data_IF_229666771105
#
_entry.id   IF_229666771105
#
_cell.length_a   1.000
_cell.length_b   1.000
_cell.length_c   1.000
_cell.angle_alpha   90.00
_cell.angle_beta   90.00
_cell.angle_gamma   90.00
#
_symmetry.space_group_name_H-M   'P 1'
#
loop_
_entity.id
_entity.type
_entity.pdbx_description
1 polymer ?
#
# COMPACT_ATOMS: atom_id res chain seq x y z
N UNK A 1 11.33 4.74 -24.85
CA UNK A 1 10.46 3.41 -24.64
C UNK A 1 8.93 4.32 -24.38
N UNK A 2 7.78 3.84 -24.88
CA UNK A 2 6.83 3.80 -24.79
C UNK A 2 6.03 3.56 -23.48
N UNK A 3 6.24 3.93 -21.98
CA UNK A 3 5.20 3.41 -21.39
C UNK A 3 3.61 3.82 -21.56
N UNK A 4 2.90 2.65 -21.41
CA UNK A 4 1.51 2.19 -21.21
C UNK A 4 0.88 3.43 -20.41
N UNK A 5 -0.19 4.40 -21.08
CA UNK A 5 -0.72 5.24 -20.62
C UNK A 5 -1.39 4.58 -18.64
N UNK A 6 -1.48 3.47 -19.18
CA UNK A 6 -1.88 2.84 -17.74
C UNK A 6 -1.54 1.36 -17.74
N UNK A 7 -0.32 1.39 -17.03
CA UNK A 7 0.89 -0.05 -16.54
C UNK A 7 0.78 0.05 -14.93
N UNK A 8 1.03 -1.40 -14.78
CA UNK A 8 1.32 -1.77 -13.29
C UNK A 8 2.53 -0.84 -12.39
N UNK A 9 3.28 0.08 -13.26
CA UNK A 9 4.27 0.81 -12.52
C UNK A 9 3.51 2.16 -12.68
N UNK A 10 2.88 2.59 -12.89
CA UNK A 10 2.21 3.73 -13.02
C UNK A 10 1.32 3.36 -11.82
N UNK A 11 0.48 2.59 -11.42
CA UNK A 11 -0.23 2.08 -10.52
C UNK A 11 0.18 2.21 -9.14
N UNK A 12 1.57 1.98 -8.85
CA UNK A 12 2.40 1.75 -7.87
C UNK A 12 2.97 3.12 -7.38
N UNK A 13 2.82 4.18 -8.37
CA UNK A 13 3.33 5.22 -8.20
C UNK A 13 1.94 6.02 -7.36
N UNK A 14 0.50 5.63 -7.58
CA UNK A 14 -0.67 6.53 -7.13
C UNK A 14 -0.48 5.66 -5.81
N UNK A 15 -0.28 4.76 -5.40
CA UNK A 15 0.50 4.54 -3.60
C UNK A 15 1.13 5.16 -2.99
N UNK A 16 2.26 6.06 -3.67
CA UNK A 16 3.53 6.49 -3.00
C UNK A 16 2.55 7.83 -3.31
N UNK A 17 1.96 8.49 -3.44
CA UNK A 17 1.34 9.39 -3.96
C UNK A 17 -0.09 10.18 -2.94
N UNK A 18 -0.34 8.73 -2.39
CA UNK A 18 -1.38 8.96 -0.50
C UNK A 18 -0.35 9.31 0.04
N UNK A 19 -0.19 10.65 0.60
CA UNK A 19 0.66 11.58 1.28
C UNK A 19 0.23 10.76 2.86
N UNK A 20 -0.73 10.82 3.42
CA UNK A 20 -0.69 10.43 4.87
C UNK A 20 -0.12 8.87 5.12
N UNK A 21 -0.47 7.88 4.04
CA UNK A 21 -0.34 6.63 4.03
C UNK A 21 1.16 6.72 4.01
N UNK A 22 1.92 7.49 2.82
CA UNK A 22 3.27 7.73 2.91
C UNK A 22 3.95 8.23 3.36
N UNK A 23 3.28 9.14 4.62
CA UNK A 23 3.64 9.59 5.70
C UNK A 23 4.30 8.59 7.06
N UNK A 24 2.73 7.88 7.10
CA UNK A 24 2.78 7.03 8.21
C UNK A 24 4.07 6.04 8.04
N UNK A 25 4.08 5.32 6.83
CA UNK A 25 5.15 4.77 6.65
C UNK A 25 6.40 5.32 6.80
N UNK A 26 6.80 6.21 6.00
CA UNK A 26 7.84 7.08 6.70
C UNK A 26 8.40 7.37 8.33
N UNK A 27 7.46 7.96 8.75
CA UNK A 27 7.28 8.24 10.15
C UNK A 27 8.14 7.05 10.87
N UNK A 28 7.15 5.65 10.63
CA UNK A 28 7.35 4.45 11.60
C UNK A 28 9.02 4.09 10.68
N UNK A 29 9.83 4.26 9.44
CA UNK A 29 10.83 4.06 8.91
C UNK A 29 11.48 4.94 10.09
N UNK A 30 11.59 5.79 9.64
CA UNK A 30 13.11 6.94 10.00
C UNK A 30 12.67 6.31 11.98
N UNK A 31 12.18 6.07 12.41
CA UNK A 31 12.02 5.36 13.69
C UNK A 31 12.47 4.15 14.15
N UNK A 32 12.65 3.39 12.95
CA UNK A 32 12.82 1.77 13.32
C UNK A 32 14.17 0.51 12.65
N UNK A 33 14.41 1.69 11.73
CA UNK A 33 14.78 0.74 10.36
C UNK A 33 16.75 0.81 10.60
N UNK A 34 17.24 1.78 11.57
CA UNK A 34 18.70 2.26 11.46
C UNK A 34 19.21 0.66 12.09
N UNK A 35 20.43 0.76 10.97
CA UNK A 35 21.16 -0.55 11.97
C UNK A 35 20.44 -2.12 11.22
N UNK A 36 19.43 -2.14 10.73
CA UNK A 36 18.21 -3.20 10.54
C UNK A 36 18.80 -3.76 8.84
N UNK A 37 18.13 -5.08 9.13
CA UNK A 37 17.95 -6.13 7.92
C UNK A 37 16.45 -5.90 7.54
N UNK A 38 15.82 -5.67 6.04
CA UNK A 38 14.75 -5.17 6.61
C UNK A 38 14.23 -6.23 5.36
N UNK A 39 13.16 -6.93 5.04
CA UNK A 39 12.44 -7.63 4.05
C UNK A 39 11.08 -6.65 3.75
N UNK A 40 11.05 -6.01 1.95
CA UNK A 40 10.11 -5.09 2.09
C UNK A 40 9.37 -6.63 1.18
N UNK A 41 7.69 -6.64 1.25
CA UNK A 41 7.02 -7.15 1.16
C UNK A 41 5.76 -7.19 -0.02
N UNK A 42 5.85 -6.72 -1.24
CA UNK A 42 5.58 -6.41 -2.54
C UNK A 42 6.07 -4.61 -2.63
N UNK A 43 7.10 -4.47 -3.19
CA UNK A 43 7.82 -3.29 -3.36
C UNK A 43 7.06 -2.56 -3.92
N UNK A 44 6.52 -2.58 -5.15
CA UNK A 44 5.52 -1.79 -5.73
C UNK A 44 6.50 -0.65 -6.52
N UNK A 45 6.63 0.37 -6.09
CA UNK A 45 7.34 1.79 -6.90
C UNK A 45 8.68 2.07 -6.44
N UNK A 46 9.01 1.27 -4.95
CA UNK A 46 10.31 1.16 -4.31
C UNK A 46 10.39 2.05 -3.37
N UNK A 47 9.41 3.32 -3.12
CA UNK A 47 9.17 4.37 -1.70
C UNK A 47 9.87 3.78 -0.37
N UNK A 48 9.38 2.80 -0.08
CA UNK A 48 9.86 2.26 0.81
C UNK A 48 11.02 1.54 1.27
N UNK A 49 11.28 0.63 0.28
CA UNK A 49 12.83 0.41 0.38
C UNK A 49 13.76 1.70 0.27
N UNK A 50 13.45 2.88 -0.88
CA UNK A 50 14.09 3.70 -0.83
C UNK A 50 14.64 4.56 0.73
N UNK A 51 12.92 4.46 1.12
CA UNK A 51 13.19 5.10 2.78
C UNK A 51 14.17 4.18 3.90
N UNK A 52 14.02 3.00 3.61
CA UNK A 52 14.95 2.13 4.43
C UNK A 52 16.25 2.58 4.14
N UNK A 53 16.54 2.70 3.11
CA UNK A 53 17.94 2.97 2.68
C UNK A 53 18.17 4.40 3.36
N UNK A 54 17.65 5.21 3.04
CA UNK A 54 17.80 6.52 3.55
C UNK A 54 17.48 6.90 5.31
N UNK A 55 17.13 6.12 5.46
CA UNK A 55 17.06 6.24 7.42
C UNK A 55 18.42 4.48 8.12
N UNK A 56 19.00 4.25 7.17
CA UNK A 56 20.14 3.75 7.63
C UNK A 56 19.96 1.88 7.87
N UNK A 57 19.24 1.59 7.00
CA UNK A 57 19.38 -0.29 7.00
C UNK A 57 20.37 -0.26 6.38
N UNK A 58 20.95 -1.53 6.54
CA UNK A 58 22.56 -2.07 6.70
C UNK A 58 22.38 -3.29 4.85
N UNK A 59 20.81 -3.61 4.63
CA UNK A 59 20.25 -4.27 3.59
C UNK A 59 18.87 -4.35 3.68
N UNK A 60 17.99 -4.52 2.14
CA UNK A 60 17.07 -4.07 2.02
C UNK A 60 16.68 -5.45 0.98
N UNK A 61 16.07 -6.69 0.90
CA UNK A 61 15.80 -7.33 0.01
C UNK A 61 13.93 -6.70 0.03
N UNK A 62 14.00 -6.60 -1.55
CA UNK A 62 13.12 -5.63 -2.22
C UNK A 62 12.26 -7.07 -2.83
N UNK A 63 11.06 -7.45 -2.40
CA UNK A 63 10.35 -8.45 -3.25
C UNK A 63 9.27 -8.00 -3.98
N UNK A 64 9.08 -8.34 -5.50
CA UNK A 64 8.01 -8.18 -6.27
C UNK A 64 8.08 -9.46 -7.17
N UNK A 65 6.50 -9.40 -7.56
CA UNK A 65 6.02 -10.59 -8.49
C UNK A 65 5.50 -9.84 -10.22
N UNK A 66 5.67 -8.72 -10.19
CA UNK A 66 5.51 -8.22 -11.32
C UNK A 66 6.95 -7.52 -12.38
N UNK A 67 7.06 -8.05 -13.25
CA UNK A 67 8.22 -8.19 -13.78
C UNK A 67 8.37 -7.01 -14.85
N UNK A 68 7.45 -5.99 -14.72
CA UNK A 68 7.59 -4.81 -15.18
C UNK A 68 7.70 -3.54 -14.12
N UNK A 69 7.32 -4.30 -12.82
CA UNK A 69 7.36 -3.58 -11.62
C UNK A 69 9.12 -3.74 -11.34
N UNK A 70 9.50 -5.30 -11.01
CA UNK A 70 11.13 -5.46 -11.21
C UNK A 70 11.99 -5.01 -12.17
N UNK A 71 11.77 -4.51 -13.34
CA UNK A 71 12.81 -3.93 -14.15
C UNK A 71 12.82 -2.61 -14.05
N UNK A 72 11.43 -1.84 -13.26
CA UNK A 72 11.66 -1.06 -12.89
C UNK A 72 12.81 -0.39 -11.77
N UNK A 73 12.48 -1.37 -10.41
CA UNK A 73 13.28 -1.51 -9.11
C UNK A 73 14.79 -1.95 -9.80
N UNK A 74 15.20 -2.96 -10.86
CA UNK A 74 16.57 -3.02 -10.85
C UNK A 74 17.01 -2.22 -11.73
N UNK A 75 16.50 -0.87 -12.21
CA UNK A 75 16.97 0.06 -12.59
C UNK A 75 17.20 1.21 -12.01
N UNK A 76 16.20 1.52 -11.28
CA UNK A 76 16.38 2.84 -9.94
C UNK A 76 17.27 2.41 -9.07
N UNK A 77 17.60 0.94 -8.63
CA UNK A 77 18.70 0.80 -7.08
C UNK A 77 19.92 0.14 -7.92
N UNK A 78 19.80 0.34 -9.11
CA UNK A 78 21.16 -0.34 -9.72
C UNK A 78 22.44 0.12 -9.17
N UNK A 79 22.69 1.52 -8.75
CA UNK A 79 24.06 1.84 -8.19
C UNK A 79 23.86 1.72 -6.54
N UNK A 80 22.62 0.95 -5.57
CA UNK A 80 22.83 0.85 -4.33
C UNK A 80 22.48 -0.51 -4.05
N UNK A 81 23.89 -0.57 -3.49
CA UNK A 81 24.28 -1.93 -2.88
C UNK A 81 23.73 -2.62 -1.82
N UNK A 82 23.23 -1.90 -1.19
CA UNK A 82 22.11 -2.04 0.06
C UNK A 82 21.32 -3.07 -1.07
N UNK A 83 20.38 -2.68 -1.74
CA UNK A 83 19.22 -2.77 -2.41
C UNK A 83 19.34 -4.49 -3.10
N UNK A 84 18.44 -5.00 -2.58
CA UNK A 84 18.14 -6.78 -3.50
C UNK A 84 17.10 -6.64 -3.94
N UNK A 85 16.77 -6.67 -5.59
CA UNK A 85 15.28 -6.63 -5.55
C UNK A 85 15.34 -8.59 -6.16
N UNK A 86 14.50 -9.07 -5.84
CA UNK A 86 14.01 -10.45 -5.74
C UNK A 86 12.71 -10.63 -6.00
N UNK A 87 12.63 -11.08 -7.64
CA UNK A 87 11.74 -11.64 -8.50
C UNK A 87 10.60 -12.80 -7.65
N UNK A 88 10.02 -12.89 -6.79
CA UNK A 88 9.28 -13.97 -5.89
C UNK A 88 7.74 -13.66 -5.65
N UNK A 89 7.15 -14.44 -5.89
CA UNK A 89 5.34 -14.24 -5.11
C UNK A 89 5.68 -14.47 -3.67
N UNK A 90 5.39 -13.07 -2.56
CA UNK A 90 5.81 -13.12 -1.33
C UNK A 90 4.98 -14.05 -0.97
N UNK A 91 3.64 -14.63 -1.45
CA UNK A 91 2.99 -15.69 -0.74
C UNK A 91 3.54 -17.37 -0.94
N UNK A 92 4.44 -17.60 -1.56
CA UNK A 92 5.34 -18.56 -1.78
C UNK A 92 6.61 -18.52 -1.66
N UNK A 93 7.26 -17.19 -1.84
CA UNK A 93 8.84 -17.24 -1.17
C UNK A 93 9.23 -17.84 -0.13
N UNK A 94 10.23 -18.25 0.25
CA UNK A 94 11.45 -18.36 1.51
C UNK A 94 11.91 -17.17 1.64
N UNK A 95 11.69 -16.35 2.57
CA UNK A 95 12.41 -15.38 2.95
C UNK A 95 13.89 -15.36 3.78
N UNK A 96 14.58 -14.70 3.38
CA UNK A 96 16.13 -14.52 4.63
C UNK A 96 15.72 -14.35 5.97
N UNK A 97 16.72 -14.38 6.28
CA UNK A 97 16.54 -13.59 8.12
C UNK A 97 16.67 -11.79 8.07
N UNK A 98 15.73 -11.41 8.45
CA UNK A 98 15.58 -10.62 8.64
C UNK A 98 15.33 -9.77 10.04
N UNK A 99 15.67 -8.34 10.16
CA UNK A 99 14.82 -8.09 11.36
C UNK A 99 13.68 -7.62 11.46
N UNK A 100 12.97 -6.88 10.28
CA UNK A 100 11.97 -6.30 9.96
C UNK A 100 11.54 -7.02 8.45
N UNK A 101 10.19 -7.23 8.64
CA UNK A 101 9.59 -7.41 7.10
C UNK A 101 7.78 -6.41 7.07
N UNK A 102 8.60 -6.02 6.31
CA UNK A 102 7.80 -4.16 5.70
C UNK A 102 6.58 -4.56 4.82
N UNK A 103 5.28 -4.30 4.97
CA UNK A 103 4.17 -4.99 3.70
C UNK A 103 3.38 -3.19 3.55
N UNK A 104 2.82 -3.59 2.23
CA UNK A 104 1.40 -2.10 2.10
C UNK A 104 0.75 -3.40 1.18
N UNK A 105 0.41 -4.76 1.64
CA UNK A 105 -0.67 -5.78 1.21
C UNK A 105 -1.82 -5.61 1.29
N UNK A 106 -2.77 -4.32 1.57
CA UNK A 106 -3.62 -3.73 2.53
C UNK A 106 -4.57 -3.45 1.07
N UNK A 107 -5.21 -4.05 0.79
CA UNK A 107 -6.46 -3.48 -0.17
C UNK A 107 -7.70 -3.14 0.01
N UNK A 108 -8.52 -2.04 -0.88
CA UNK A 108 -9.95 -1.52 -0.16
C UNK A 108 -10.91 -2.40 0.39
N UNK A 109 -10.47 -3.62 0.56
CA UNK A 109 -11.53 -4.57 1.34
C UNK A 109 -10.66 -5.08 2.07
N UNK A 110 -9.23 -4.89 2.45
CA UNK A 110 -7.98 -5.62 3.22
C UNK A 110 -7.58 -6.78 2.70
N UNK A 111 -8.48 -7.92 1.65
CA UNK A 111 -7.74 -8.71 1.21
C UNK A 111 -7.61 -8.95 -0.46
N UNK A 112 -7.92 -7.92 -0.77
CA UNK A 112 -7.97 -7.72 -2.29
C UNK A 112 -5.95 -8.04 -2.90
N UNK A 113 -5.25 -7.99 -2.18
CA UNK A 113 -3.84 -7.83 -2.50
C UNK A 113 -3.48 -9.64 -1.58
N UNK A 114 -4.45 -10.43 -1.10
CA UNK A 114 -3.52 -11.65 -1.09
C UNK A 114 -2.69 -11.36 0.50
N UNK A 115 -3.34 -10.40 1.26
CA UNK A 115 -2.57 -10.52 2.91
C UNK A 115 -2.98 -11.58 3.56
N UNK A 116 -4.28 -12.28 3.64
CA UNK A 116 -4.25 -13.56 4.44
C UNK A 116 -3.20 -14.72 3.71
N UNK A 117 -2.78 -15.15 2.32
CA UNK A 117 -1.52 -15.64 1.43
C UNK A 117 -0.24 -15.44 2.69
N UNK A 118 -0.39 -13.61 2.37
CA UNK A 118 1.40 -13.62 2.61
C UNK A 118 1.68 -13.75 4.29
N UNK A 119 0.83 -13.50 5.38
CA UNK A 119 0.72 -14.20 6.56
C UNK A 119 0.76 -15.50 6.33
N UNK A 120 -0.55 -16.42 5.62
CA UNK A 120 0.11 -18.10 5.89
C UNK A 120 1.30 -17.98 5.97
N UNK A 121 2.01 -18.02 5.03
CA UNK A 121 3.66 -17.76 3.69
C UNK A 121 4.73 -17.62 5.65
N UNK A 122 4.69 -16.21 5.89
CA UNK A 122 5.12 -15.91 7.15
C UNK A 122 5.01 -16.69 7.75
N UNK A 123 3.66 -17.10 8.79
CA UNK A 123 3.61 -18.17 9.93
C UNK A 123 4.27 -19.79 9.31
N UNK A 124 4.84 -19.89 8.30
CA UNK A 124 5.36 -20.78 8.27
C UNK A 124 6.58 -21.20 8.30
N UNK A 125 6.93 -19.29 8.37
CA UNK A 125 8.30 -19.97 8.37
C UNK A 125 8.72 -19.36 10.35
N UNK A 126 7.76 -18.72 10.46
CA UNK A 126 7.99 -17.93 11.80
C UNK A 126 8.43 -16.68 11.87
N UNK A 127 8.09 -15.72 11.20
CA UNK A 127 8.35 -14.43 10.54
C UNK A 127 7.15 -13.53 10.90
N UNK A 128 6.10 -13.88 11.37
CA UNK A 128 4.60 -12.89 11.57
C UNK A 128 5.23 -11.86 12.32
N UNK A 129 5.25 -12.00 13.41
CA UNK A 129 5.90 -11.43 14.94
C UNK A 129 6.87 -10.36 14.49
N UNK A 130 7.60 -10.55 13.09
CA UNK A 130 8.51 -9.42 13.04
C UNK A 130 8.07 -8.33 11.60
N UNK A 131 6.77 -8.66 11.34
CA UNK A 131 5.87 -8.03 10.48
C UNK A 131 4.90 -6.68 10.34
N UNK A 132 5.80 -5.85 9.92
CA UNK A 132 4.87 -4.66 9.81
C UNK A 132 3.33 -3.99 8.73
N UNK A 133 2.95 -2.90 8.80
CA UNK A 133 2.08 -3.15 9.89
C UNK A 133 1.41 -4.50 10.82
N UNK A 134 1.03 -4.10 11.92
CA UNK A 134 0.68 -5.32 12.58
C UNK A 134 -0.68 -5.45 13.10
N UNK A 135 -1.26 -3.93 12.78
CA UNK A 135 -2.57 -4.38 13.78
C UNK A 135 -3.24 -3.83 12.85
N UNK A 136 -4.89 -4.24 12.85
CA UNK A 136 -6.03 -3.76 12.02
C UNK A 136 -7.01 -3.74 13.01
N UNK A 137 -7.81 -2.82 12.65
CA UNK A 137 -9.58 -2.54 13.29
C UNK A 137 -10.00 -2.43 11.72
N UNK A 138 -11.36 -3.67 11.52
CA UNK A 138 -12.07 -3.53 10.32
C UNK A 138 -13.74 -3.42 11.11
N UNK A 139 -13.92 -2.48 10.59
CA UNK A 139 -15.28 -1.71 10.90
C UNK A 139 -16.27 -2.10 9.66
N UNK A 140 -17.56 -2.23 10.13
CA UNK A 140 -19.01 -2.14 8.94
C UNK A 140 -20.06 -1.17 9.41
N UNK A 141 -20.65 -0.62 7.84
CA UNK A 141 -21.48 0.99 8.67
C UNK A 141 -21.92 0.71 7.16
N UNK A 142 -23.01 2.11 7.12
CA UNK A 142 -23.38 2.93 6.12
C UNK A 142 -22.26 4.05 6.23
N UNK A 143 -22.19 4.41 4.42
CA UNK A 143 -22.04 5.88 4.47
C UNK A 143 -22.85 6.45 3.09
N UNK A 144 -23.47 7.90 3.52
CA UNK A 144 -24.83 8.07 2.79
C UNK A 144 -23.92 9.68 2.03
N UNK A 145 -23.06 9.27 1.96
CA UNK A 145 -22.01 10.56 1.77
C UNK A 145 -21.49 10.70 0.19
N UNK A 146 -20.74 11.61 -0.12
CA UNK A 146 -20.17 11.70 -1.46
C UNK A 146 -18.80 11.61 -1.51
N UNK A 147 -18.22 10.50 -1.94
CA UNK A 147 -16.60 10.42 -2.22
C UNK A 147 -15.86 11.40 -3.21
N UNK A 148 -15.06 12.46 -2.72
CA UNK A 148 -14.46 13.47 -3.77
C UNK A 148 -13.33 12.54 -4.62
N UNK A 149 -13.53 12.34 -5.72
CA UNK A 149 -12.35 12.19 -6.82
C UNK A 149 -11.32 13.32 -6.84
N UNK A 150 -10.48 13.70 -6.45
CA UNK A 150 -9.28 14.36 -6.35
C UNK A 150 -8.29 14.57 -7.80
N UNK A 151 -8.73 14.88 -8.94
CA UNK A 151 -7.67 14.63 -10.18
C UNK A 151 -6.93 16.05 -10.20
N UNK A 152 -5.58 15.29 -9.84
CA UNK A 152 -4.47 16.06 -9.89
C UNK A 152 -3.99 16.75 -11.08
N UNK A 153 -4.09 18.40 -11.37
CA UNK A 153 -3.29 19.00 -12.45
C UNK A 153 -1.73 18.45 -12.84
N UNK A 154 -1.71 18.59 -13.86
CA UNK A 154 -0.11 18.17 -14.04
C UNK A 154 0.92 19.02 -14.12
N UNK A 155 1.18 19.60 -12.90
CA UNK A 155 2.06 20.44 -12.64
C UNK A 155 3.19 19.24 -11.89
N UNK A 156 4.49 19.74 -12.28
CA UNK A 156 5.54 19.38 -11.09
C UNK A 156 5.97 20.04 -9.41
N UNK A 157 5.09 21.00 -9.50
CA UNK A 157 4.93 21.94 -8.15
C UNK A 157 3.42 20.76 -7.53
N UNK A 158 3.15 19.61 -7.84
CA UNK A 158 2.44 19.39 -7.12
C UNK A 158 2.96 18.16 -5.67
N UNK A 159 4.17 17.37 -5.85
CA UNK A 159 4.55 16.96 -5.08
C UNK A 159 5.33 17.50 -4.52
N UNK A 160 5.95 18.89 -4.79
CA UNK A 160 6.62 19.76 -3.83
C UNK A 160 5.49 20.27 -3.08
N UNK A 161 4.00 20.69 -3.45
CA UNK A 161 2.94 21.14 -2.51
C UNK A 161 2.34 20.01 -1.75
N UNK A 162 2.75 18.75 -1.68
CA UNK A 162 2.10 17.69 -1.10
C UNK A 162 3.19 17.03 0.13
N UNK A 163 4.17 16.94 -0.12
CA UNK A 163 4.97 16.84 0.48
C UNK A 163 5.93 17.27 0.64
N UNK A 164 6.21 17.87 2.00
CA UNK A 164 7.58 18.28 2.95
C UNK A 164 7.98 18.09 3.35
N UNK A 165 8.37 16.78 3.35
CA UNK A 165 9.66 16.00 3.70
C UNK A 165 10.51 15.46 2.67
N UNK A 166 11.67 16.32 3.29
CA UNK A 166 12.71 15.51 2.22
C UNK A 166 13.31 14.51 1.52
N UNK A 167 13.21 13.57 2.54
CA UNK A 167 13.40 12.33 2.12
C UNK A 167 12.40 11.63 0.92
N UNK A 168 11.17 12.13 1.31
CA UNK A 168 10.02 11.81 0.08
C UNK A 168 10.23 12.38 -1.47
N UNK A 169 10.59 13.70 -0.91
CA UNK A 169 10.55 14.89 -2.44
C UNK A 169 12.07 13.85 -3.02
N UNK A 170 13.13 13.60 -2.43
CA UNK A 170 14.26 13.11 -2.41
C UNK A 170 14.23 11.78 -3.57
N UNK A 171 13.21 11.00 -3.37
CA UNK A 171 12.69 9.86 -4.25
C UNK A 171 11.69 10.27 -5.04
N UNK A 172 11.00 11.09 -5.14
CA UNK A 172 10.50 11.87 -6.37
C UNK A 172 11.54 12.49 -7.23
N UNK A 173 12.04 13.16 -6.46
CA UNK A 173 12.87 13.62 -7.92
C UNK A 173 14.44 12.60 -8.43
N UNK A 174 13.90 11.85 -7.60
CA UNK A 174 15.52 10.77 -8.09
C UNK A 174 14.74 10.13 -9.20
N UNK A 175 13.14 10.01 -9.23
CA UNK A 175 12.29 9.07 -10.35
C UNK A 175 12.62 10.13 -11.48
N UNK A 176 13.30 9.68 -12.71
CA UNK A 176 13.01 10.23 -14.06
C UNK A 176 11.79 10.11 -14.90
N UNK A 177 10.92 9.55 -14.20
CA UNK A 177 9.48 9.02 -14.70
C UNK A 177 8.58 9.39 -14.16
N UNK A 178 8.55 10.30 -13.15
CA UNK A 178 7.65 11.26 -12.44
C UNK A 178 6.90 12.55 -13.15
N UNK A 179 7.58 13.28 -14.22
CA UNK A 179 7.05 13.79 -14.84
C UNK A 179 6.04 13.39 -15.64
N UNK A 180 6.35 11.78 -16.63
CA UNK A 180 6.06 10.98 -17.24
C UNK A 180 4.65 10.53 -16.82
N UNK A 181 4.59 9.79 -15.58
CA UNK A 181 3.59 9.30 -14.70
C UNK A 181 2.46 10.02 -14.41
N UNK A 182 2.76 10.91 -13.72
CA UNK A 182 2.03 12.00 -13.04
C UNK A 182 0.39 12.39 -13.47
N UNK A 183 0.91 12.27 -14.76
CA UNK A 183 -0.37 12.91 -15.79
C UNK A 183 -1.40 11.88 -16.30
N UNK A 184 -1.24 10.79 -15.41
CA UNK A 184 -2.02 9.26 -15.99
C UNK A 184 -2.45 8.39 -13.96
N UNK A 185 -1.73 9.15 -13.59
CA UNK A 185 -1.98 8.36 -12.36
C UNK A 185 -2.55 9.72 -11.33
N UNK A 186 -3.09 9.53 -10.52
CA UNK A 186 -3.87 10.62 -9.29
C UNK A 186 -5.19 10.18 -9.19
N UNK A 187 -5.54 9.17 -8.60
CA UNK A 187 -7.08 9.65 -7.85
C UNK A 187 -7.18 9.33 -6.31
N UNK A 188 -6.65 10.68 -5.64
CA UNK A 188 -6.66 10.18 -4.03
C UNK A 188 -8.11 10.99 -3.67
N UNK A 189 -9.23 9.74 -2.91
CA UNK A 189 -10.42 10.62 -2.99
C UNK A 189 -10.41 10.87 -1.37
N UNK A 190 -11.05 11.49 -1.24
CA UNK A 190 -11.58 12.47 -0.19
C UNK A 190 -13.07 11.73 0.56
N UNK A 191 -13.01 11.14 1.40
CA UNK A 191 -14.25 10.65 1.97
C UNK A 191 -15.12 11.95 3.08
N UNK A 192 -16.83 11.95 2.73
CA UNK A 192 -17.17 12.60 3.95
C UNK A 192 -17.13 12.36 5.28
N UNK A 193 -16.39 11.97 6.44
CA UNK A 193 -16.37 11.48 7.42
C UNK A 193 -17.50 11.74 8.29
N UNK A 194 -18.01 12.64 7.87
CA UNK A 194 -19.48 12.80 9.28
C UNK A 194 -20.46 12.00 8.29
N UNK A 195 -20.89 11.64 6.94
CA UNK A 195 -21.45 10.59 6.75
C UNK A 195 -21.51 9.08 7.00
N UNK A 196 -20.51 9.29 7.73
CA UNK A 196 -19.83 7.37 7.83
C UNK A 196 -20.82 7.30 9.56
N UNK A 197 -21.44 6.08 9.27
CA UNK A 197 -21.95 5.48 10.50
C UNK A 197 -21.88 3.84 11.01
N UNK A 198 -21.32 4.05 11.29
CA UNK A 198 -20.23 2.64 12.22
C UNK A 198 -21.46 1.60 13.07
N UNK A 199 -21.93 0.74 12.52
CA UNK A 199 -22.25 -0.29 12.65
C UNK A 199 -21.95 -1.41 13.90
N UNK A 200 -21.08 -1.66 13.30
CA UNK A 200 -20.42 -2.78 14.07
C UNK A 200 -18.76 -2.92 14.14
N UNK A 201 -18.09 -4.34 14.78
CA UNK A 201 -16.59 -4.01 14.22
C UNK A 201 -16.33 -5.59 14.16
N UNK A 202 -16.06 -6.14 13.23
CA UNK A 202 -15.45 -7.40 12.17
C UNK A 202 -14.51 -7.67 13.31
N UNK A 203 -13.69 -6.90 12.75
CA UNK A 203 -11.82 -7.37 14.02
C UNK A 203 -11.74 -6.05 14.07
N UNK A 204 -10.76 -6.50 15.14
CA UNK A 204 -10.00 -5.57 16.01
C UNK A 204 -8.64 -6.78 16.70
N UNK A 205 -7.81 -6.06 16.38
CA UNK A 205 -6.36 -7.37 16.66
C UNK A 205 -4.98 -7.17 15.92
N UNK A 206 -4.32 -8.30 15.89
CA UNK A 206 -2.84 -8.49 15.44
C UNK A 206 -3.34 -9.28 13.50
N UNK A 207 -3.03 -8.14 12.68
CA UNK A 207 -2.99 -8.95 11.65
C UNK A 207 -2.24 -9.85 11.53
N UNK A 208 -1.22 -10.91 11.88
CA UNK A 208 -1.26 -12.51 11.82
C UNK A 208 -2.30 -13.18 12.45
N UNK A 209 -2.86 -12.94 12.67
CA UNK A 209 -4.21 -13.60 13.71
C UNK A 209 -6.04 -12.99 12.43
N UNK A 210 -5.64 -12.35 11.67
CA UNK A 210 -7.01 -11.83 10.45
C UNK A 210 -7.37 -13.33 9.24
N UNK A 211 -8.29 -13.15 10.11
CA UNK A 211 -9.34 -14.20 9.02
C UNK A 211 -10.50 -13.49 8.04
N UNK A 212 -11.16 -14.33 7.35
CA UNK A 212 -11.75 -14.10 6.68
C UNK A 212 -13.29 -13.69 7.44
N UNK A 213 -13.61 -12.75 7.50
CA UNK A 213 -14.85 -12.48 8.25
C UNK A 213 -15.97 -12.71 7.62
N UNK A 214 -17.02 -13.96 8.12
CA UNK A 214 -18.39 -13.90 7.69
C UNK A 214 -19.71 -13.62 8.07
N UNK A 215 -19.93 -12.52 8.15
CA UNK A 215 -20.96 -11.73 9.40
C UNK A 215 -21.77 -11.29 8.16
N UNK A 216 -22.87 -12.35 8.55
CA UNK A 216 -23.75 -11.76 7.43
C UNK A 216 -24.59 -10.57 7.47
N UNK A 217 -24.20 -9.45 8.70
CA UNK A 217 -25.10 -8.24 8.56
C UNK A 217 -24.18 -7.02 7.94
N UNK A 218 -22.53 -7.73 7.72
CA UNK A 218 -21.90 -7.05 6.81
C UNK A 218 -22.03 -6.76 5.49
N UNK A 219 -22.95 -7.94 4.84
CA UNK A 219 -22.82 -8.45 3.49
C UNK A 219 -23.22 -7.26 2.48
N UNK A 220 -24.36 -6.27 3.24
CA UNK A 220 -25.12 -5.37 2.50
C UNK A 220 -24.45 -3.74 2.80
N UNK A 221 -23.02 -3.58 3.34
CA UNK A 221 -23.03 -2.56 4.19
C UNK A 221 -21.34 -2.34 3.33
N UNK A 222 -20.77 -1.06 4.09
CA UNK A 222 -19.78 -0.88 3.45
C UNK A 222 -18.55 -0.97 4.58
N UNK A 223 -16.95 -1.48 3.89
CA UNK A 223 -15.99 -1.95 5.01
C UNK A 223 -15.32 -0.88 5.12
N UNK A 224 -14.81 -0.63 6.54
CA UNK A 224 -13.52 0.59 7.14
C UNK A 224 -12.93 -0.24 7.80
N UNK A 225 -11.79 0.18 7.41
CA UNK A 225 -10.20 -0.38 7.90
C UNK A 225 -9.22 0.60 8.58
N UNK A 226 -8.51 0.61 9.75
CA UNK A 226 -7.44 0.87 9.87
C UNK A 226 -6.29 0.17 10.46
N UNK A 227 -5.15 -0.23 9.66
CA UNK A 227 -4.12 -0.75 10.20
C UNK A 227 -2.76 0.50 10.90
N UNK A 228 -2.15 0.02 11.60
CA UNK A 228 -1.13 0.46 12.54
C UNK A 228 0.10 -0.39 13.02
N UNK A 229 0.80 0.14 13.24
CA UNK A 229 2.21 -0.16 13.96
C UNK A 229 2.54 0.03 14.96
N UNK A 230 2.64 -1.20 15.83
CA UNK A 230 1.84 -1.10 17.16
C UNK A 230 0.88 -0.13 17.53
N UNK A 231 -0.46 -0.08 17.27
CA UNK A 231 -0.98 1.19 17.59
C UNK A 231 -0.39 2.48 17.03
N UNK A 232 0.34 2.24 16.42
CA UNK A 232 1.35 3.94 16.54
C UNK A 232 0.74 3.80 14.74
N UNK A 233 1.01 5.51 14.18
CA UNK A 233 1.20 6.13 12.93
C UNK A 233 -0.27 4.78 11.86
N UNK A 234 -1.28 5.50 12.00
CA UNK A 234 -2.54 5.06 11.62
C UNK A 234 -2.52 5.19 10.28
N UNK A 235 -3.21 4.44 9.15
CA UNK A 235 -3.16 3.49 8.03
C UNK A 235 -4.80 3.59 7.42
N UNK A 236 -5.45 4.52 6.38
CA UNK A 236 -6.97 3.78 6.74
C UNK A 236 -7.64 4.08 5.35
N UNK A 237 -8.55 3.32 5.09
CA UNK A 237 -9.37 3.45 3.62
C UNK A 237 -10.64 5.06 3.87
N UNK A 238 -10.56 5.22 5.14
CA UNK A 238 -11.96 6.25 5.04
C UNK A 238 -11.33 7.17 5.89
N UNK A 239 -10.18 7.75 6.24
CA UNK A 239 -9.58 8.83 7.30
C UNK A 239 -9.00 9.27 5.95
N UNK A 240 -8.88 10.67 5.98
CA UNK A 240 -7.47 11.57 5.22
C UNK A 240 -8.46 11.63 4.15
N UNK A 241 -7.39 11.67 3.04
CA UNK A 241 -7.33 12.17 1.47
C UNK A 241 -6.51 10.60 1.33
N UNK A 242 -7.10 9.47 0.57
CA UNK A 242 -6.40 8.60 0.30
C UNK A 242 -6.63 7.96 -1.12
N UNK A 243 -5.79 6.84 -1.16
CA UNK A 243 -6.14 6.27 -3.19
C UNK A 243 -6.86 5.08 -2.48
N UNK A 244 -7.58 4.52 -1.71
CA UNK A 244 -8.53 3.43 -1.10
C UNK A 244 -10.25 3.46 -1.31
N UNK A 245 -10.98 3.20 -1.76
CA UNK A 245 -11.96 2.94 -1.72
C UNK A 245 -13.25 2.60 -1.08
N UNK A 246 -14.24 3.43 -0.21
CA UNK A 246 -14.80 2.98 0.72
C UNK A 246 -15.96 1.44 -0.05
N UNK A 247 -15.52 0.31 -0.17
CA UNK A 247 -16.50 -0.65 -0.85
C UNK A 247 -17.42 -1.06 0.02
N UNK A 248 -18.74 -1.83 -0.91
CA UNK A 248 -19.82 -2.74 -0.16
C UNK A 248 -19.05 -4.18 0.14
N UNK A 249 -19.13 -4.68 1.44
CA UNK A 249 -18.65 -6.06 2.06
C UNK A 249 -18.75 -7.06 0.63
N UNK A 250 -20.67 -7.04 -0.05
CA UNK A 250 -21.18 -7.96 -1.01
C UNK A 250 -19.88 -7.69 -2.30
N UNK A 251 -19.35 -6.87 -2.84
CA UNK A 251 -18.55 -6.86 -3.74
C UNK A 251 -16.84 -7.39 -3.49
N UNK A 252 -17.05 -7.99 -2.42
CA UNK A 252 -15.72 -8.69 -2.19
C UNK A 252 -16.09 -10.75 -2.69
N UNK A 253 -17.39 -10.88 -3.02
CA UNK A 253 -17.56 -12.43 -3.31
C UNK A 253 -17.47 -12.58 -4.55
N UNK A 254 -16.59 -11.26 -5.24
CA UNK A 254 -16.21 -11.41 -6.45
C UNK A 254 -14.74 -12.33 -7.02
N UNK A 255 -15.01 -13.61 -7.76
CA UNK A 255 -14.13 -14.71 -7.14
C UNK A 255 -12.87 -13.68 -7.84
N UNK A 256 -11.23 -13.67 -7.11
CA UNK A 256 -9.75 -13.74 -7.53
C UNK A 256 -10.25 -13.65 -9.36
N UNK A 257 -10.29 -12.09 -9.77
CA UNK A 257 -10.02 -12.35 -11.19
C UNK A 257 -8.87 -11.88 -11.29
N UNK A 258 -8.27 -12.24 -12.30
CA UNK A 258 -6.85 -11.81 -13.01
C UNK A 258 -6.27 -10.66 -13.06
N UNK A 259 -5.96 -9.98 -12.49
CA UNK A 259 -5.49 -8.62 -12.58
C UNK A 259 -4.87 -8.22 -13.94
N UNK A 260 -5.52 -8.70 -15.27
CA UNK A 260 -5.19 -8.10 -16.20
C UNK A 260 -6.26 -7.40 -16.65
N UNK A 261 -7.80 -7.44 -16.00
CA UNK A 261 -8.75 -7.06 -16.72
C UNK A 261 -9.81 -6.40 -15.50
N UNK A 262 -8.95 -5.14 -15.15
CA UNK A 262 -9.96 -4.08 -14.22
C UNK A 262 -9.95 -2.98 -15.43
N UNK A 263 -11.19 -2.85 -15.82
CA UNK A 263 -12.13 -1.68 -16.43
C UNK A 263 -12.92 -1.28 -15.59
N UNK A 264 -12.33 -0.08 -14.93
CA UNK A 264 -13.52 0.76 -14.03
C UNK A 264 -14.27 1.10 -15.36
N UNK A 265 -15.52 1.26 -15.46
CA UNK A 265 -16.50 2.21 -15.83
C UNK A 265 -16.90 3.32 -14.83
N UNK A 266 -16.06 4.15 -15.15
CA UNK A 266 -16.56 5.34 -14.57
C UNK A 266 -16.98 6.10 -15.45
N UNK A 267 -18.61 6.37 -14.85
CA UNK A 267 -20.11 7.13 -15.08
C UNK A 267 -19.82 8.84 -14.96
N UNK A 268 -18.67 9.11 -15.79
CA UNK A 268 -18.70 10.55 -16.13
C UNK A 268 -20.51 11.63 -15.86
N UNK A 269 -20.32 12.27 -14.74
CA UNK A 269 -21.04 13.38 -14.88
C UNK A 269 -20.86 14.78 -15.07
#
# INVERSE_FOLDING_TARGET
MRIPKSGPVVRTFDYALDEPRTMAYHDWIAANVNGKIVCELGAGSGILTYLCVKYGATKVYCYENNKRVIDWLKRFFASETKVEVVEEDITTATFPTADIYLHENIGSNVYMENILGMYTNLKSQGLEDKTYPNKIKIQYGTYTGESQLHKYNKSSTYIADTFTNANVLSFFNACPMVDKILPYSLHNMTHDQSAITFNGTLYDGDLKNLTRYTDSDANSQYIFWEASFDGSYPISNWKFKNHWNIIKAADECMPIMDSSIMTYTVKEV
#
